data_IF_409399853000
#
_entry.id   IF_409399853000
#
_cell.length_a   1.000
_cell.length_b   1.000
_cell.length_c   1.000
_cell.angle_alpha   90.00
_cell.angle_beta   90.00
_cell.angle_gamma   90.00
#
_symmetry.space_group_name_H-M   'P 1'
#
loop_
_entity.id
_entity.type
_entity.pdbx_description
1 polymer ?
#
# COMPACT_ATOMS: atom_id res chain seq x y z
N UNK A 1 20.59 1.98 -27.30
CA UNK A 1 20.21 0.70 -27.12
C UNK A 1 19.12 -0.24 -28.19
N UNK A 2 18.83 -1.47 -27.38
CA UNK A 2 18.24 -2.38 -28.41
C UNK A 2 17.10 -2.55 -28.54
N UNK A 3 16.10 -1.68 -27.93
CA UNK A 3 14.65 -1.67 -27.26
C UNK A 3 13.87 -1.27 -28.26
N UNK A 4 12.83 -2.06 -28.88
CA UNK A 4 11.85 -2.09 -29.90
C UNK A 4 11.14 -0.53 -29.77
N UNK A 5 11.18 -0.08 -28.87
CA UNK A 5 10.80 1.61 -28.48
C UNK A 5 11.81 2.66 -29.65
N UNK A 6 13.20 2.09 -29.49
CA UNK A 6 13.95 2.67 -29.59
C UNK A 6 14.69 2.63 -31.01
N UNK A 7 13.86 1.60 -32.02
CA UNK A 7 14.31 1.53 -33.56
C UNK A 7 14.48 3.26 -33.89
N UNK A 8 14.07 4.38 -33.88
CA UNK A 8 14.27 5.75 -34.04
C UNK A 8 15.08 6.58 -33.49
N UNK A 9 15.79 5.65 -32.68
CA UNK A 9 17.01 6.80 -32.00
C UNK A 9 16.50 7.28 -30.76
N UNK A 10 15.43 7.31 -30.66
CA UNK A 10 15.06 8.34 -29.36
C UNK A 10 14.27 6.90 -28.16
N UNK A 11 15.10 6.98 -26.99
CA UNK A 11 14.51 5.26 -26.29
C UNK A 11 13.98 6.12 -25.24
N UNK A 12 12.96 5.77 -24.30
CA UNK A 12 12.22 6.84 -23.68
C UNK A 12 12.77 6.12 -22.38
N UNK A 13 13.53 4.97 -21.62
CA UNK A 13 14.00 4.21 -20.96
C UNK A 13 15.71 5.10 -20.95
N UNK A 14 16.51 5.58 -21.74
CA UNK A 14 17.42 6.23 -21.77
C UNK A 14 17.18 7.45 -21.18
N UNK A 15 16.41 8.38 -21.48
CA UNK A 15 15.30 9.50 -20.83
C UNK A 15 15.01 9.68 -19.52
N UNK A 16 14.36 8.35 -19.45
CA UNK A 16 13.66 7.92 -18.10
C UNK A 16 15.34 7.95 -16.62
N UNK A 17 16.38 6.92 -17.04
CA UNK A 17 17.57 6.93 -16.22
C UNK A 17 18.20 8.33 -16.47
N UNK A 18 18.48 9.18 -17.00
CA UNK A 18 18.99 10.25 -17.49
C UNK A 18 18.40 11.34 -16.13
N UNK A 19 16.64 11.18 -16.44
CA UNK A 19 16.35 12.18 -15.17
C UNK A 19 16.43 11.34 -13.90
N UNK A 20 16.40 10.32 -13.56
CA UNK A 20 16.30 9.55 -12.27
C UNK A 20 17.37 9.90 -11.69
N UNK A 21 19.27 9.91 -12.52
CA UNK A 21 20.27 10.28 -12.33
C UNK A 21 20.40 11.93 -11.44
N UNK A 22 19.54 12.89 -12.29
CA UNK A 22 19.40 14.24 -11.61
C UNK A 22 18.57 14.53 -10.21
N UNK A 23 17.82 13.58 -10.51
CA UNK A 23 17.20 13.76 -9.07
C UNK A 23 17.94 12.75 -8.16
N UNK A 24 18.99 11.66 -8.15
CA UNK A 24 19.76 11.38 -7.11
C UNK A 24 20.45 12.52 -7.03
N UNK A 25 20.80 13.53 -7.72
CA UNK A 25 22.00 14.60 -7.76
C UNK A 25 21.54 15.81 -6.79
N UNK A 26 20.53 15.85 -7.08
CA UNK A 26 19.60 16.93 -6.44
C UNK A 26 19.04 16.74 -5.16
N UNK A 27 19.13 15.60 -4.82
CA UNK A 27 18.68 14.74 -3.47
C UNK A 27 19.93 14.19 -2.32
N UNK A 28 21.19 14.83 -2.95
CA UNK A 28 22.64 14.55 -2.15
C UNK A 28 22.97 13.27 -2.24
N UNK A 29 22.13 12.33 -2.51
CA UNK A 29 22.80 11.08 -2.91
C UNK A 29 23.93 10.33 -3.19
N UNK A 30 24.60 9.86 -2.38
CA UNK A 30 26.07 9.40 -2.87
C UNK A 30 26.04 8.02 -3.77
N UNK A 31 25.19 7.41 -2.97
CA UNK A 31 25.04 6.25 -3.54
C UNK A 31 23.10 5.95 -4.02
N UNK A 32 23.54 4.83 -5.36
CA UNK A 32 21.81 4.25 -5.73
C UNK A 32 21.15 3.46 -4.87
N UNK A 33 20.12 4.31 -4.15
CA UNK A 33 19.45 3.49 -3.33
C UNK A 33 18.77 1.55 -3.41
N UNK A 34 19.01 0.87 -2.82
CA UNK A 34 18.77 -0.54 -3.14
C UNK A 34 17.37 -0.83 -3.14
N UNK A 35 16.39 -0.92 -4.73
CA UNK A 35 15.35 -1.01 -4.85
C UNK A 35 14.54 -2.30 -4.53
N UNK A 36 14.23 -2.00 -2.84
CA UNK A 36 13.81 -3.24 -2.20
C UNK A 36 12.29 -3.65 -3.00
N UNK A 37 12.51 -4.69 -3.09
CA UNK A 37 10.85 -5.28 -3.69
C UNK A 37 10.36 -5.78 -2.54
N UNK A 38 8.40 -5.44 -2.59
CA UNK A 38 8.15 -6.06 -1.34
C UNK A 38 8.19 -7.60 -0.50
N UNK A 39 8.45 -8.18 -1.42
CA UNK A 39 9.00 -9.55 -0.63
C UNK A 39 10.63 -9.34 -0.04
N UNK A 40 11.51 -8.74 -0.34
CA UNK A 40 12.76 -8.65 0.10
C UNK A 40 12.58 -8.25 1.80
N UNK A 41 11.52 -7.47 1.66
CA UNK A 41 11.18 -7.19 2.93
C UNK A 41 10.83 -7.78 4.22
N UNK A 42 10.75 -8.09 5.30
CA UNK A 42 9.93 -8.59 6.02
C UNK A 42 8.76 -8.30 5.97
N UNK A 43 7.89 -8.73 6.29
CA UNK A 43 6.52 -8.67 5.96
C UNK A 43 6.05 -7.60 7.25
N UNK A 44 5.79 -6.56 7.54
CA UNK A 44 5.19 -5.83 8.51
C UNK A 44 4.04 -6.02 8.45
N UNK A 45 3.67 -6.54 9.75
CA UNK A 45 1.77 -6.71 9.87
C UNK A 45 1.73 -5.00 10.33
N UNK A 46 0.30 -4.72 10.09
CA UNK A 46 -0.22 -3.13 10.24
C UNK A 46 -0.46 -3.65 11.27
N UNK A 47 0.62 -2.40 12.47
CA UNK A 47 0.22 -1.96 13.52
C UNK A 47 -1.18 -0.95 13.58
N UNK A 48 -1.93 -1.80 14.32
CA UNK A 48 -3.07 -0.89 14.01
C UNK A 48 -2.70 0.53 15.43
N UNK A 49 -3.04 1.36 14.95
CA UNK A 49 -3.21 3.21 15.12
C UNK A 49 -3.59 2.78 16.44
N UNK A 50 -3.33 2.57 18.10
CA UNK A 50 -3.89 2.78 18.72
C UNK A 50 -5.40 2.29 19.01
N UNK A 51 -5.16 0.94 18.80
CA UNK A 51 -6.75 0.40 18.92
C UNK A 51 -7.22 0.70 20.19
N UNK A 52 -8.38 1.49 20.79
CA UNK A 52 -9.29 1.49 21.63
C UNK A 52 -8.71 0.50 22.51
N UNK A 53 -8.49 0.41 23.96
CA UNK A 53 -8.59 -0.36 24.86
C UNK A 53 -9.73 -1.39 24.87
N UNK A 54 -9.64 -2.84 24.10
CA UNK A 54 -10.89 -2.99 23.66
C UNK A 54 -10.35 -4.37 24.90
N UNK A 55 -11.06 -4.34 26.03
CA UNK A 55 -10.66 -5.68 27.00
C UNK A 55 -10.71 -6.95 26.27
N UNK A 56 -9.37 -7.41 26.54
CA UNK A 56 -9.63 -9.08 26.09
C UNK A 56 -10.90 -9.66 26.72
N UNK A 57 -11.20 -9.61 25.74
CA UNK A 57 -12.47 -11.16 26.52
C UNK A 57 -12.17 -12.84 26.49
N UNK A 58 -12.64 -13.34 27.34
CA UNK A 58 -12.79 -14.60 27.13
C UNK A 58 -12.86 -15.02 25.62
N UNK A 59 -12.56 -16.44 25.30
CA UNK A 59 -12.94 -16.77 23.83
C UNK A 59 -14.66 -17.44 24.49
N UNK A 60 -15.09 -17.91 25.81
CA UNK A 60 -16.77 -17.95 26.17
C UNK A 60 -17.58 -16.52 25.90
N UNK A 61 -16.66 -15.60 26.40
CA UNK A 61 -17.52 -14.11 26.06
C UNK A 61 -17.91 -13.90 24.80
N UNK A 62 -17.04 -14.45 23.87
CA UNK A 62 -17.70 -14.21 22.11
C UNK A 62 -18.93 -14.15 21.81
N UNK A 63 -19.58 -13.60 21.88
CA UNK A 63 -21.00 -13.70 21.37
C UNK A 63 -20.81 -13.48 19.50
N UNK A 64 -20.97 -14.83 18.95
CA UNK A 64 -20.64 -14.67 17.45
C UNK A 64 -22.25 -14.76 16.99
N UNK A 65 -22.92 -13.33 16.73
CA UNK A 65 -24.34 -13.16 16.26
C UNK A 65 -24.13 -14.26 15.03
N UNK A 66 -25.04 -14.88 14.21
CA UNK A 66 -25.29 -15.13 13.15
C UNK A 66 -25.83 -14.37 11.94
N UNK A 67 -25.23 -14.07 11.25
CA UNK A 67 -25.61 -13.39 9.98
C UNK A 67 -26.18 -14.09 8.91
N UNK A 68 -27.81 -13.71 9.00
CA UNK A 68 -28.76 -14.20 8.46
C UNK A 68 -29.38 -13.32 7.33
N UNK A 69 -29.58 -13.50 5.94
CA UNK A 69 -29.97 -12.78 4.67
C UNK A 69 -30.75 -11.76 5.05
N UNK A 70 -31.98 -11.96 5.60
CA UNK A 70 -32.65 -11.18 6.37
C UNK A 70 -32.39 -10.15 7.22
N UNK A 71 -31.28 -10.09 7.28
CA UNK A 71 -30.44 -8.57 8.35
C UNK A 71 -29.76 -8.12 7.66
N UNK A 72 -29.27 -8.79 6.21
CA UNK A 72 -28.86 -7.84 5.11
C UNK A 72 -29.90 -6.95 4.76
N UNK A 73 -30.92 -7.21 4.44
CA UNK A 73 -32.23 -7.06 3.39
C UNK A 73 -32.56 -5.76 4.08
N UNK A 74 -32.75 -5.80 5.86
CA UNK A 74 -33.26 -4.74 6.78
C UNK A 74 -32.01 -3.33 6.82
N UNK A 75 -31.14 -3.57 5.86
CA UNK A 75 -30.29 -2.36 5.98
C UNK A 75 -29.58 -2.54 7.16
N UNK A 76 -28.40 -2.85 6.95
CA UNK A 76 -27.10 -2.16 7.71
C UNK A 76 -26.97 -1.02 8.29
N UNK A 77 -26.83 -0.44 9.28
CA UNK A 77 -26.38 0.50 9.64
C UNK A 77 -24.57 0.76 9.94
N UNK A 78 -24.20 0.27 8.26
CA UNK A 78 -22.77 0.06 8.65
C UNK A 78 -21.75 1.87 8.76
N UNK A 79 -21.31 1.57 10.12
CA UNK A 79 -20.18 3.03 9.63
C UNK A 79 -19.51 3.02 8.46
N UNK A 80 -20.16 3.65 7.41
CA UNK A 80 -19.10 3.81 6.45
C UNK A 80 -17.95 4.08 6.60
N UNK A 81 -16.83 3.69 6.90
CA UNK A 81 -15.64 4.58 7.28
C UNK A 81 -14.75 4.78 6.10
N UNK A 82 -15.43 5.72 5.57
CA UNK A 82 -15.26 7.06 4.48
C UNK A 82 -13.17 7.63 4.82
N UNK A 83 -12.93 6.66 4.05
CA UNK A 83 -11.21 6.82 4.49
C UNK A 83 -11.11 8.02 3.16
N UNK A 84 -11.01 9.46 3.56
CA UNK A 84 -10.50 10.12 2.48
C UNK A 84 -9.03 9.68 1.86
N UNK A 85 -8.49 9.49 0.67
CA UNK A 85 -7.34 9.67 0.21
C UNK A 85 -6.82 10.83 -0.06
N UNK A 86 -6.29 11.43 0.70
CA UNK A 86 -5.87 12.78 0.20
C UNK A 86 -4.66 12.50 -1.30
N UNK A 87 -5.20 13.50 -2.08
CA UNK A 87 -4.31 13.49 -3.58
C UNK A 87 -3.88 15.00 -3.45
#
# INVERSE_FOLDING_TARGET
CCCPAGIGGRCKHVAATLFQLLDYVELGLSDIPDDKTCTQEIHKWHVPKKSTKHKALLFEDLIFPQDTYEKDKKGRKRAVVEGKRDS
#
